data_IF_384465022354
#
_entry.id   IF_384465022354
#
_cell.length_a   1.000
_cell.length_b   1.000
_cell.length_c   1.000
_cell.angle_alpha   90.00
_cell.angle_beta   90.00
_cell.angle_gamma   90.00
#
_symmetry.space_group_name_H-M   'P 1'
#
loop_
_entity.id
_entity.type
_entity.pdbx_description
1 polymer ?
#
# COMPACT_ATOMS: atom_id res chain seq x y z
N UNK A 1 10.90 -23.00 -19.89
CA UNK A 1 10.26 -21.23 -20.61
C UNK A 1 9.49 -20.85 -20.01
N UNK A 2 9.18 -19.77 -19.50
CA UNK A 2 8.12 -18.98 -18.78
C UNK A 2 7.96 -17.83 -19.92
N UNK A 3 6.73 -17.05 -19.20
CA UNK A 3 6.16 -15.74 -19.91
C UNK A 3 6.48 -14.45 -18.92
N UNK A 4 7.25 -13.37 -19.82
CA UNK A 4 6.97 -12.50 -18.72
C UNK A 4 6.43 -11.02 -19.41
N UNK A 5 5.78 -10.80 -17.83
CA UNK A 5 4.86 -9.46 -18.20
C UNK A 5 5.80 -8.57 -17.31
N UNK A 6 5.23 -7.05 -18.10
CA UNK A 6 5.72 -5.76 -17.22
C UNK A 6 4.55 -5.30 -16.77
N UNK A 7 4.97 -4.71 -15.80
CA UNK A 7 3.92 -3.67 -14.53
C UNK A 7 4.70 -2.57 -14.43
N UNK A 8 3.91 -1.28 -14.84
CA UNK A 8 3.96 -0.06 -14.71
C UNK A 8 3.45 0.43 -13.74
N UNK A 9 4.11 0.58 -12.27
CA UNK A 9 2.89 1.13 -11.67
C UNK A 9 3.48 2.63 -11.04
N UNK A 10 2.96 2.92 -12.10
CA UNK A 10 2.67 4.41 -11.91
C UNK A 10 1.68 5.36 -11.44
N UNK A 11 1.03 5.04 -10.28
CA UNK A 11 0.08 5.86 -9.32
C UNK A 11 0.32 7.01 -8.65
N UNK A 12 1.82 7.31 -8.41
CA UNK A 12 2.34 8.38 -8.03
C UNK A 12 2.51 9.44 -9.27
N UNK A 13 1.43 10.14 -9.73
CA UNK A 13 1.33 11.12 -10.80
C UNK A 13 2.72 12.30 -10.90
N UNK A 14 3.31 12.23 -9.52
CA UNK A 14 4.47 13.26 -9.11
C UNK A 14 5.90 12.64 -9.84
N UNK A 15 6.32 11.10 -9.37
CA UNK A 15 6.91 10.92 -9.42
C UNK A 15 7.19 10.49 -11.05
N UNK A 16 5.69 9.62 -11.82
CA UNK A 16 5.45 8.83 -13.17
C UNK A 16 5.58 9.77 -14.01
N UNK A 17 6.38 10.03 -15.34
CA UNK A 17 6.55 10.26 -16.11
C UNK A 17 6.60 9.52 -17.02
N UNK A 18 5.77 10.01 -18.39
CA UNK A 18 5.91 9.09 -19.65
C UNK A 18 7.54 9.12 -20.42
N UNK A 19 8.54 10.08 -19.95
CA UNK A 19 9.96 9.73 -19.73
C UNK A 19 10.14 8.48 -19.59
N UNK A 20 9.89 8.51 -18.47
CA UNK A 20 10.54 7.74 -17.28
C UNK A 20 9.87 5.88 -18.12
N UNK A 21 8.44 5.84 -18.84
CA UNK A 21 7.91 4.71 -19.03
C UNK A 21 8.85 4.20 -20.55
N UNK A 22 9.09 5.11 -21.34
CA UNK A 22 10.21 4.87 -22.07
C UNK A 22 11.21 4.40 -22.37
N UNK A 23 11.32 4.81 -21.23
CA UNK A 23 13.10 4.57 -20.96
C UNK A 23 13.10 3.06 -20.58
N UNK A 24 12.57 2.67 -19.35
CA UNK A 24 12.32 1.68 -19.02
C UNK A 24 12.51 0.40 -20.04
N UNK A 25 11.22 0.57 -21.48
CA UNK A 25 10.88 -0.03 -22.04
C UNK A 25 12.38 -0.33 -23.46
N UNK A 26 12.85 1.26 -23.21
CA UNK A 26 14.15 0.88 -24.34
C UNK A 26 15.01 0.19 -23.41
N UNK A 27 15.15 0.55 -21.95
CA UNK A 27 16.56 -0.33 -21.24
C UNK A 27 16.06 -1.85 -21.76
N UNK A 28 14.56 -2.30 -21.37
CA UNK A 28 14.58 -4.02 -21.61
C UNK A 28 14.85 -4.29 -22.87
N UNK A 29 14.32 -3.58 -24.29
CA UNK A 29 14.93 -3.78 -25.10
C UNK A 29 16.21 -4.05 -25.37
N UNK A 30 17.48 -3.37 -24.92
CA UNK A 30 18.73 -2.82 -25.32
C UNK A 30 19.37 -4.20 -24.55
N UNK A 31 18.88 -4.82 -23.36
CA UNK A 31 19.27 -5.85 -22.59
C UNK A 31 19.03 -7.23 -23.73
N UNK A 32 18.06 -6.88 -24.56
CA UNK A 32 17.53 -7.80 -24.84
C UNK A 32 16.15 -9.06 -24.46
N UNK A 33 15.40 -8.41 -23.39
CA UNK A 33 14.70 -9.03 -22.49
C UNK A 33 13.06 -8.85 -23.61
N UNK A 34 12.52 -9.47 -23.58
CA UNK A 34 11.14 -9.20 -24.24
C UNK A 34 9.84 -9.80 -23.22
N UNK A 35 9.11 -8.81 -23.38
CA UNK A 35 7.83 -8.91 -22.35
C UNK A 35 6.42 -9.16 -23.29
N UNK A 36 5.67 -10.55 -22.85
CA UNK A 36 4.86 -10.49 -23.48
C UNK A 36 3.20 -9.82 -23.42
N UNK A 37 2.55 -9.59 -24.92
CA UNK A 37 1.09 -8.40 -24.79
C UNK A 37 1.87 -7.21 -24.64
N UNK A 38 1.00 -6.54 -24.33
CA UNK A 38 0.80 -4.66 -23.82
C UNK A 38 1.33 -5.32 -22.20
N UNK A 39 1.93 -3.17 -22.09
CA UNK A 39 2.31 -3.20 -20.63
C UNK A 39 1.10 -3.28 -19.76
N UNK A 40 1.18 -3.75 -18.27
CA UNK A 40 0.17 -3.41 -17.37
C UNK A 40 0.68 -1.86 -17.04
N UNK A 41 -0.72 -1.23 -17.46
CA UNK A 41 0.03 -0.15 -16.41
C UNK A 41 -1.49 0.12 -15.33
N UNK A 42 -0.60 0.07 -13.95
CA UNK A 42 -1.63 0.77 -12.64
C UNK A 42 -2.26 1.75 -12.77
N UNK A 43 -1.94 2.79 -13.34
CA UNK A 43 -2.87 4.12 -13.42
C UNK A 43 -4.40 3.71 -13.96
N UNK A 44 -3.84 3.12 -15.13
CA UNK A 44 -5.38 2.42 -15.99
C UNK A 44 -6.56 1.90 -15.04
N UNK A 45 -6.09 1.14 -13.96
CA UNK A 45 -7.06 0.21 -13.08
C UNK A 45 -7.23 0.93 -11.18
N UNK A 46 -7.25 2.38 -11.36
CA UNK A 46 -7.48 3.38 -10.14
C UNK A 46 -8.74 2.62 -9.71
N UNK A 47 -9.85 2.81 -11.04
CA UNK A 47 -11.20 2.48 -10.53
C UNK A 47 -11.80 1.41 -10.24
N UNK A 48 -10.44 0.09 -10.14
CA UNK A 48 -10.57 -1.03 -9.37
C UNK A 48 -9.81 -1.45 -8.03
N UNK A 49 -8.68 -1.00 -7.92
CA UNK A 49 -8.07 -0.22 -6.82
C UNK A 49 -9.24 0.63 -5.68
N UNK A 50 -10.38 1.75 -6.26
CA UNK A 50 -11.17 2.53 -5.83
C UNK A 50 -12.03 1.37 -5.19
N UNK A 51 -12.67 0.41 -5.84
CA UNK A 51 -14.08 -0.31 -5.35
C UNK A 51 -13.18 -1.52 -4.41
N UNK A 52 -12.15 -2.16 -4.43
CA UNK A 52 -11.41 -2.85 -3.28
C UNK A 52 -11.35 -1.97 -1.95
N UNK A 53 -11.01 -0.51 -2.01
CA UNK A 53 -10.78 0.36 -0.89
C UNK A 53 -12.15 0.44 -0.20
N UNK A 54 -13.25 0.72 -1.22
CA UNK A 54 -14.69 0.82 -0.60
C UNK A 54 -15.52 -0.03 0.09
N UNK A 55 -15.02 -1.83 -0.73
CA UNK A 55 -15.03 -2.73 0.13
C UNK A 55 -14.66 -2.99 1.58
N UNK A 56 -13.06 -2.74 1.33
CA UNK A 56 -12.86 -2.76 2.94
C UNK A 56 -13.60 -1.87 4.12
N UNK A 57 -13.80 -0.78 3.21
CA UNK A 57 -14.68 0.38 4.09
C UNK A 57 -15.90 0.08 4.91
N UNK A 58 -16.85 -0.87 3.86
CA UNK A 58 -18.38 -1.10 4.37
C UNK A 58 -17.83 -2.92 4.73
N UNK A 59 -16.83 -3.18 4.98
CA UNK A 59 -16.66 -4.19 5.73
C UNK A 59 -15.93 -3.84 7.04
N UNK A 60 -15.37 -3.01 7.48
CA UNK A 60 -15.13 -2.66 8.47
C UNK A 60 -13.58 -2.60 8.82
N UNK A 61 -12.89 -3.03 7.47
CA UNK A 61 -11.65 -3.22 7.35
C UNK A 61 -11.02 -1.65 7.15
N UNK A 62 -11.41 -1.19 6.77
CA UNK A 62 -11.12 0.25 6.39
C UNK A 62 -11.71 1.32 7.26
N UNK A 63 -10.98 3.51 7.73
CA UNK A 63 -12.01 3.91 7.91
C UNK A 63 -11.39 5.06 7.28
N UNK A 64 -12.10 6.13 7.36
CA UNK A 64 -11.58 7.75 6.73
C UNK A 64 -10.97 8.17 8.03
N UNK A 65 -9.80 8.82 7.88
CA UNK A 65 -9.29 9.43 8.66
C UNK A 65 -8.88 11.44 8.22
N UNK A 66 -9.10 11.62 9.03
CA UNK A 66 -9.58 13.38 8.36
C UNK A 66 -8.38 14.08 9.81
N UNK A 67 -7.27 13.41 9.89
CA UNK A 67 -5.84 14.41 10.40
C UNK A 67 -5.17 15.28 9.27
N UNK A 68 -5.10 16.39 9.37
CA UNK A 68 -4.28 17.70 8.91
C UNK A 68 -2.97 16.83 8.85
N UNK A 69 -2.47 17.37 7.59
CA UNK A 69 -0.89 17.09 7.83
C UNK A 69 -0.09 17.43 8.98
N UNK A 70 -0.64 19.09 9.45
CA UNK A 70 -0.10 19.31 10.81
C UNK A 70 -0.09 18.52 11.84
N UNK A 71 -1.09 17.73 12.06
CA UNK A 71 -1.45 16.89 13.47
C UNK A 71 -0.71 15.57 12.91
N UNK A 72 -0.39 15.16 11.46
CA UNK A 72 0.26 14.17 11.53
C UNK A 72 1.78 14.73 11.76
N UNK A 73 2.64 16.09 11.22
CA UNK A 73 3.81 15.73 12.11
C UNK A 73 4.32 16.14 12.99
N UNK A 74 3.18 16.76 13.87
CA UNK A 74 3.29 17.28 15.53
C UNK A 74 3.73 15.59 15.29
N UNK A 75 2.73 14.46 15.61
CA UNK A 75 3.22 13.17 16.01
C UNK A 75 4.15 12.46 15.56
N UNK A 76 4.57 13.12 14.40
CA UNK A 76 6.05 12.60 14.26
C UNK A 76 7.21 13.01 14.98
N UNK A 77 7.33 14.62 15.02
CA UNK A 77 8.24 15.19 15.69
C UNK A 77 8.25 14.91 17.13
N UNK A 78 6.83 14.59 17.83
CA UNK A 78 6.86 13.63 19.46
C UNK A 78 7.93 12.61 18.89
N UNK A 79 7.66 11.99 18.20
CA UNK A 79 8.06 10.37 18.14
C UNK A 79 9.39 10.69 18.27
N UNK A 80 10.12 11.37 17.31
CA UNK A 80 11.36 11.45 16.65
C UNK A 80 12.51 12.18 18.02
N UNK A 81 11.65 12.93 18.91
CA UNK A 81 12.20 13.76 20.39
C UNK A 81 12.14 12.71 21.51
N UNK A 82 11.04 11.75 21.32
CA UNK A 82 11.25 10.45 22.10
C UNK A 82 12.09 9.17 21.48
N UNK A 83 13.02 9.14 20.63
CA UNK A 83 13.77 7.97 20.08
C UNK A 83 12.84 7.14 20.03
N UNK A 84 11.52 7.53 19.58
CA UNK A 84 10.33 6.08 19.24
C UNK A 84 10.42 6.09 17.96
N UNK A 85 9.80 4.87 17.20
CA UNK A 85 9.43 4.34 15.47
C UNK A 85 8.54 5.64 15.84
N UNK A 86 7.51 6.14 14.68
CA UNK A 86 6.20 6.82 14.31
C UNK A 86 5.39 5.84 14.48
N UNK A 87 4.38 6.09 15.00
CA UNK A 87 3.37 4.98 14.41
C UNK A 87 2.17 5.96 14.39
N UNK A 88 1.00 5.66 13.54
CA UNK A 88 -0.08 6.88 13.87
C UNK A 88 -0.81 6.68 14.62
N UNK A 89 -1.67 7.37 15.50
CA UNK A 89 -2.59 7.59 16.33
C UNK A 89 -3.48 6.74 16.43
N UNK A 90 -4.24 6.53 15.72
CA UNK A 90 -4.99 5.78 15.24
C UNK A 90 -6.19 6.65 15.55
N UNK A 91 -6.48 8.14 16.05
CA UNK A 91 -7.19 8.90 16.18
C UNK A 91 -8.88 8.62 15.59
N UNK A 92 -8.61 8.60 14.37
CA UNK A 92 -9.98 8.43 13.13
C UNK A 92 -10.85 6.53 13.26
N UNK A 93 -9.82 5.99 13.95
CA UNK A 93 -10.17 4.30 13.93
C UNK A 93 -11.56 3.95 14.28
N UNK A 94 -11.95 4.36 15.35
CA UNK A 94 -12.98 4.26 16.09
C UNK A 94 -13.71 5.79 16.46
N UNK A 95 -14.05 6.64 15.68
CA UNK A 95 -14.70 7.76 15.83
C UNK A 95 -15.97 7.95 17.23
N UNK A 96 -16.00 8.17 18.53
CA UNK A 96 -16.78 8.71 18.98
C UNK A 96 -16.73 10.21 19.24
N UNK A 97 -17.60 11.05 19.24
CA UNK A 97 -17.49 12.35 19.53
C UNK A 97 -16.31 12.99 18.88
N UNK A 98 -16.24 12.63 17.61
CA UNK A 98 -15.11 12.94 16.94
C UNK A 98 -15.73 14.10 15.75
N UNK A 99 -16.27 15.65 15.58
CA UNK A 99 -16.17 16.38 14.58
C UNK A 99 -15.84 16.48 13.70
N UNK A 100 -16.53 15.99 12.33
CA UNK A 100 -15.92 15.62 11.20
C UNK A 100 -15.41 17.25 10.47
N UNK A 101 -13.97 17.42 10.18
CA UNK A 101 -13.83 18.99 9.76
C UNK A 101 -14.56 19.18 8.67
N UNK A 102 -14.98 20.28 8.73
CA UNK A 102 -15.25 20.54 7.11
C UNK A 102 -14.78 20.59 5.79
N UNK A 103 -13.35 20.86 5.94
CA UNK A 103 -12.49 21.43 4.73
C UNK A 103 -11.10 20.50 5.07
N UNK A 104 -11.29 19.34 5.54
CA UNK A 104 -10.17 18.13 5.49
C UNK A 104 -10.82 17.01 4.35
N UNK A 105 -10.12 16.98 3.49
CA UNK A 105 -10.41 15.72 2.36
C UNK A 105 -9.66 14.30 3.22
N UNK A 106 -10.46 13.44 3.82
CA UNK A 106 -10.31 12.14 3.86
C UNK A 106 -9.20 11.36 3.67
N UNK A 107 -8.42 11.08 3.85
CA UNK A 107 -7.71 9.76 3.42
C UNK A 107 -8.26 8.58 3.80
N UNK A 108 -8.19 7.51 3.16
CA UNK A 108 -7.93 5.94 3.77
C UNK A 108 -7.32 5.37 4.15
N UNK A 109 -7.51 4.97 5.67
CA UNK A 109 -6.58 4.10 6.36
C UNK A 109 -7.08 2.69 6.31
N UNK A 110 -6.31 1.39 6.34
CA UNK A 110 -6.22 0.15 7.12
C UNK A 110 -6.17 0.17 8.07
N UNK A 111 -7.70 -0.76 8.97
CA UNK A 111 -7.32 -0.99 9.40
C UNK A 111 -6.16 -1.97 10.30
N UNK A 112 -5.32 -1.49 10.31
CA UNK A 112 -4.11 -3.30 11.09
C UNK A 112 -4.51 -3.66 12.33
N UNK A 113 -4.29 -5.19 12.19
CA UNK A 113 -4.46 -5.15 13.54
C UNK A 113 -3.45 -5.09 14.53
N UNK A 114 -3.67 -4.58 15.65
CA UNK A 114 -3.32 -4.22 17.14
C UNK A 114 -2.13 -5.07 17.54
N UNK A 115 -3.43 -6.29 17.51
CA UNK A 115 -1.99 -7.43 18.94
C UNK A 115 -1.51 -8.65 18.29
N UNK A 116 -1.31 -9.44 18.68
CA UNK A 116 -0.87 -10.72 17.98
C UNK A 116 0.47 -10.60 17.40
N UNK A 117 0.64 -11.35 16.58
CA UNK A 117 2.01 -11.13 15.46
C UNK A 117 1.37 -11.57 13.62
N UNK A 118 2.08 -10.84 12.84
CA UNK A 118 2.16 -11.46 11.36
C UNK A 118 2.81 -12.16 11.41
N UNK A 119 2.83 -12.89 10.37
CA UNK A 119 3.75 -14.37 10.10
C UNK A 119 3.72 -14.67 8.73
N UNK A 120 5.25 -14.61 8.20
CA UNK A 120 5.10 -14.78 6.66
C UNK A 120 6.27 -15.91 6.69
N UNK A 121 5.99 -17.14 5.81
CA UNK A 121 6.69 -18.16 5.15
C UNK A 121 7.68 -17.61 3.79
N UNK A 122 8.47 -16.90 4.73
CA UNK A 122 9.49 -16.69 3.57
C UNK A 122 10.68 -18.18 2.93
N UNK A 123 10.42 -18.10 1.17
CA UNK A 123 11.36 -19.76 0.86
C UNK A 123 12.66 -19.41 1.24
N UNK A 124 13.23 -17.75 1.47
CA UNK A 124 14.73 -17.66 1.39
C UNK A 124 14.70 -18.08 3.47
N UNK A 125 14.67 -16.98 4.02
CA UNK A 125 15.05 -16.71 5.41
C UNK A 125 13.83 -17.77 6.15
N UNK A 126 12.96 -18.14 5.73
CA UNK A 126 12.03 -19.01 7.11
C UNK A 126 11.08 -18.48 7.33
N UNK A 127 10.28 -18.57 8.48
CA UNK A 127 9.50 -17.96 9.01
C UNK A 127 10.03 -16.89 9.77
N UNK A 128 9.33 -15.97 9.65
CA UNK A 128 9.31 -14.26 9.89
C UNK A 128 8.66 -13.91 10.67
N UNK A 129 8.56 -13.22 11.79
CA UNK A 129 7.15 -13.04 12.92
C UNK A 129 7.41 -11.02 13.21
N UNK A 130 6.52 -10.60 12.96
CA UNK A 130 6.62 -8.95 13.08
C UNK A 130 5.18 -8.61 14.15
N UNK A 131 5.38 -8.18 15.45
CA UNK A 131 4.89 -8.05 16.31
C UNK A 131 3.69 -6.63 15.44
N UNK A 132 2.22 -6.57 15.69
CA UNK A 132 1.48 -6.04 14.55
C UNK A 132 1.25 -4.76 15.68
N UNK A 133 2.09 -4.76 16.94
CA UNK A 133 1.34 -3.49 17.51
C UNK A 133 2.56 -2.25 16.90
N UNK A 134 3.71 -2.83 16.27
CA UNK A 134 4.66 -1.85 15.15
C UNK A 134 4.15 -1.71 13.56
N UNK A 135 3.03 -2.09 13.45
CA UNK A 135 2.14 -1.55 12.03
C UNK A 135 1.07 -0.64 12.61
N UNK A 136 1.13 0.26 11.73
CA UNK A 136 0.49 1.62 11.50
C UNK A 136 -1.05 0.99 10.95
N UNK A 137 -1.72 1.89 11.24
CA UNK A 137 -2.62 2.14 10.30
C UNK A 137 -2.70 2.88 8.98
N UNK A 138 -2.37 1.91 7.92
CA UNK A 138 -1.24 2.89 6.83
C UNK A 138 -2.15 3.27 5.72
N UNK A 139 -2.05 4.24 4.83
CA UNK A 139 -3.10 4.76 4.06
C UNK A 139 -2.93 3.95 2.50
N UNK A 140 -4.43 3.72 1.97
CA UNK A 140 -4.65 2.61 1.30
C UNK A 140 -5.26 3.75 -0.02
N UNK A 141 -5.85 4.72 0.32
CA UNK A 141 -6.52 5.59 -0.78
C UNK A 141 -5.97 7.35 -0.06
N UNK A 142 -5.11 7.70 -0.76
CA UNK A 142 -5.14 9.31 -0.40
C UNK A 142 -6.42 10.57 -0.50
N UNK A 143 -6.19 11.58 -0.19
CA UNK A 143 -7.06 12.74 -0.28
C UNK A 143 -7.65 13.00 -1.30
N UNK A 144 -7.18 12.68 -2.67
CA UNK A 144 -7.34 12.95 -3.88
C UNK A 144 -8.19 11.35 -4.57
N UNK A 145 -8.17 10.17 -3.63
CA UNK A 145 -8.52 9.32 -4.26
C UNK A 145 -7.57 7.95 -4.94
N UNK A 146 -6.43 8.94 -4.96
CA UNK A 146 -5.62 8.00 -5.71
C UNK A 146 -4.69 6.45 -4.75
N UNK A 147 -4.89 5.27 -4.87
CA UNK A 147 -4.01 4.14 -4.45
C UNK A 147 -2.89 4.82 -4.23
N UNK A 148 -2.27 4.10 -2.57
CA UNK A 148 -1.03 3.95 -2.31
C UNK A 148 -0.39 2.64 -3.27
N UNK A 149 0.99 2.17 -2.88
CA UNK A 149 1.37 1.08 -2.90
C UNK A 149 0.89 0.17 -3.01
N UNK A 150 0.73 0.06 -0.83
CA UNK A 150 0.24 -0.66 -0.22
C UNK A 150 -1.26 -1.58 -0.94
N UNK A 151 -2.00 -0.76 -1.31
CA UNK A 151 -3.53 -1.18 -1.97
C UNK A 151 -2.97 -1.41 -3.90
N UNK A 152 -2.13 -0.86 -4.27
CA UNK A 152 -2.67 -0.96 -5.83
C UNK A 152 -1.36 -2.39 -6.02
N UNK A 153 -0.66 -2.50 -5.16
CA UNK A 153 0.23 -4.13 -5.63
C UNK A 153 -0.80 -5.46 -5.32
N UNK A 154 -1.48 -5.25 -3.97
CA UNK A 154 -2.51 -6.43 -3.61
C UNK A 154 -3.23 -6.66 -4.60
N UNK A 155 -4.01 -5.81 -4.75
CA UNK A 155 -5.63 -5.71 -5.85
C UNK A 155 -4.62 -5.89 -7.36
N UNK A 156 -3.78 -5.31 -8.13
CA UNK A 156 -3.12 -6.34 -9.16
C UNK A 156 -2.91 -7.47 -8.96
N UNK A 157 -1.46 -7.72 -8.01
CA UNK A 157 -1.06 -9.27 -7.99
C UNK A 157 -2.43 -10.30 -7.86
N UNK A 158 -3.61 -9.54 -6.87
CA UNK A 158 -4.48 -10.65 -6.90
C UNK A 158 -5.28 -10.83 -8.06
N UNK A 159 -5.80 -10.02 -8.87
CA UNK A 159 -5.91 -9.52 -10.65
C UNK A 159 -4.71 -11.20 -11.64
N UNK A 160 -4.07 -10.35 -11.15
CA UNK A 160 -3.09 -10.98 -12.41
C UNK A 160 -2.64 -12.49 -11.72
N UNK A 161 -2.94 -12.87 -10.32
CA UNK A 161 -2.77 -14.65 -9.81
C UNK A 161 -1.60 -14.68 -9.85
N UNK A 162 -0.73 -13.73 -9.22
CA UNK A 162 0.67 -13.98 -8.69
C UNK A 162 0.86 -14.71 -7.43
N UNK A 163 1.37 -15.86 -7.59
CA UNK A 163 1.61 -16.48 -6.49
C UNK A 163 2.87 -16.22 -5.78
N UNK A 164 4.10 -16.17 -6.48
CA UNK A 164 5.09 -15.61 -5.65
C UNK A 164 5.44 -14.23 -5.72
N UNK A 165 5.89 -13.53 -4.92
CA UNK A 165 6.72 -11.94 -4.66
C UNK A 165 8.00 -12.34 -4.26
N UNK A 166 8.86 -11.53 -5.36
CA UNK A 166 10.31 -11.67 -4.98
C UNK A 166 10.63 -10.11 -4.50
N UNK A 167 11.65 -9.58 -3.60
CA UNK A 167 11.56 -8.70 -3.43
C UNK A 167 12.95 -8.21 -2.72
N UNK A 168 13.39 -7.28 -2.33
CA UNK A 168 14.57 -6.51 -1.37
C UNK A 168 14.29 -6.68 -0.15
N UNK A 169 15.38 -7.00 0.51
CA UNK A 169 15.12 -7.15 1.80
C UNK A 169 14.53 -6.20 2.76
N UNK A 170 14.99 -4.86 2.25
CA UNK A 170 14.50 -3.37 2.85
C UNK A 170 12.89 -3.31 2.45
N UNK A 171 12.24 -3.69 1.46
CA UNK A 171 10.98 -3.94 1.15
C UNK A 171 10.00 -4.83 2.42
N UNK A 172 10.78 -5.52 2.93
CA UNK A 172 10.18 -6.50 3.52
C UNK A 172 8.99 -6.19 4.68
N UNK A 173 9.03 -5.31 4.96
CA UNK A 173 8.13 -4.99 5.89
C UNK A 173 6.71 -4.38 4.87
N UNK A 174 6.38 -4.15 3.61
CA UNK A 174 5.57 -3.87 2.90
C UNK A 174 4.91 -5.45 2.97
N UNK A 175 5.24 -6.67 2.82
CA UNK A 175 4.96 -8.01 2.61
C UNK A 175 3.85 -8.01 4.11
N UNK A 176 4.24 -7.59 5.17
CA UNK A 176 3.36 -7.93 6.16
C UNK A 176 2.43 -7.18 6.32
N UNK A 177 2.49 -5.96 5.62
CA UNK A 177 0.93 -4.65 5.40
C UNK A 177 0.17 -5.09 4.83
N UNK A 178 0.95 -5.91 3.08
CA UNK A 178 0.34 -6.10 2.55
C UNK A 178 -0.40 -7.84 1.96
N UNK A 179 0.34 -8.73 3.26
CA UNK A 179 -0.93 -9.79 3.59
C UNK A 179 -1.94 -9.32 4.32
N UNK A 180 -1.80 -8.69 5.08
CA UNK A 180 -3.13 -8.02 6.24
C UNK A 180 -4.49 -7.58 5.23
N UNK A 181 -3.93 -7.19 4.35
CA UNK A 181 -5.11 -6.48 2.94
C UNK A 181 -5.62 -8.22 2.57
N UNK A 182 -4.78 -8.48 2.23
CA UNK A 182 -4.94 -9.88 1.00
C UNK A 182 -6.39 -10.99 1.82
N UNK A 183 -5.94 -10.88 3.50
CA UNK A 183 -6.46 -11.38 4.04
C UNK A 183 -7.92 -10.64 4.58
N UNK A 184 -7.54 -9.48 4.25
CA UNK A 184 -9.02 -8.47 4.30
C UNK A 184 -9.90 -8.99 3.35
N UNK A 185 -9.54 -8.90 1.93
CA UNK A 185 -10.13 -9.43 0.85
C UNK A 185 -11.01 -10.84 0.57
N UNK A 186 -10.46 -11.51 0.77
CA UNK A 186 -11.49 -12.41 1.25
C UNK A 186 -12.81 -12.83 1.81
#
# INVERSE_FOLDING_TARGET
KGKFYLRIEDTDKERSKDEYKKQIIESLKWIGIKYEGKEYIQSEKINKHKEIANELLKKGFAYKCYCSEKEIEEQKAKAKKNEIPFVYNRKWRNPTDLEIPKNVKPVTRFKSKISGNTVIKDLVQGQINISNSTIEDFIILRNDGSPTYQLSAVVDDHLMNITHVIRGDDHKINTFKQKQIYEAMK
#
